data_IF_449580801257
#
_entry.id   IF_449580801257
#
_cell.length_a   1.000
_cell.length_b   1.000
_cell.length_c   1.000
_cell.angle_alpha   90.00
_cell.angle_beta   90.00
_cell.angle_gamma   90.00
#
_symmetry.space_group_name_H-M   'P 1'
#
loop_
_entity.id
_entity.type
_entity.pdbx_description
1 polymer ?
#
# COMPACT_ATOMS: atom_id res chain seq x y z
N UNK A 1 20.17 -18.64 1.57
CA UNK A 1 18.62 -19.12 1.06
C UNK A 1 18.93 -18.37 -0.50
N UNK A 2 18.31 -18.41 -1.47
CA UNK A 2 17.32 -17.90 -2.75
C UNK A 2 15.84 -17.74 -2.68
N UNK A 3 15.56 -16.62 -2.17
CA UNK A 3 14.36 -16.06 -1.99
C UNK A 3 13.70 -15.52 -3.40
N UNK A 4 12.44 -15.95 -3.61
CA UNK A 4 12.15 -15.02 -4.75
C UNK A 4 10.33 -14.69 -4.56
N UNK A 5 10.59 -13.21 -4.58
CA UNK A 5 9.34 -12.11 -4.31
C UNK A 5 8.20 -12.33 -5.16
N UNK A 6 7.32 -11.84 -5.46
CA UNK A 6 6.84 -12.08 -6.64
C UNK A 6 5.26 -10.82 -6.45
N UNK A 7 5.21 -9.57 -7.19
CA UNK A 7 4.12 -8.83 -7.15
C UNK A 7 4.18 -7.71 -8.41
N UNK A 8 2.62 -7.76 -8.91
CA UNK A 8 2.59 -7.44 -10.25
C UNK A 8 3.25 -5.72 -10.14
N UNK A 9 3.33 -4.84 -9.40
CA UNK A 9 4.26 -3.86 -9.25
C UNK A 9 4.65 -3.59 -8.07
N UNK A 10 5.97 -2.86 -8.22
CA UNK A 10 6.78 -2.58 -7.52
C UNK A 10 7.12 -0.90 -7.37
N UNK A 11 6.28 0.17 -7.34
CA UNK A 11 6.45 1.67 -7.67
C UNK A 11 6.14 2.54 -6.90
N UNK A 12 4.17 2.24 -6.43
CA UNK A 12 3.28 3.21 -5.62
C UNK A 12 3.53 2.98 -4.31
N UNK A 13 3.09 3.82 -3.15
CA UNK A 13 2.82 3.40 -1.76
C UNK A 13 1.57 2.62 -1.56
N UNK A 14 1.47 1.44 -2.18
CA UNK A 14 0.29 0.99 -2.29
C UNK A 14 0.59 -0.47 -0.92
N UNK A 15 -0.42 -1.04 -0.33
CA UNK A 15 -0.25 -2.24 0.93
C UNK A 15 0.46 -3.02 0.30
N UNK A 16 0.57 -3.52 -0.67
CA UNK A 16 0.82 -5.00 -1.44
C UNK A 16 2.54 -5.05 -1.68
N UNK A 17 2.61 -3.54 -2.32
CA UNK A 17 3.94 -3.31 -2.83
C UNK A 17 4.85 -2.91 -1.64
N UNK A 18 4.22 -2.01 -0.71
CA UNK A 18 5.65 -2.05 0.41
C UNK A 18 5.36 -3.08 1.36
N UNK A 19 5.06 -3.78 1.61
CA UNK A 19 4.80 -5.35 1.63
C UNK A 19 5.87 -5.94 1.39
N UNK A 20 5.81 -6.28 -0.20
CA UNK A 20 7.29 -6.59 -0.69
C UNK A 20 8.74 -6.43 -0.45
N UNK A 21 8.19 -5.16 -0.55
CA UNK A 21 9.66 -4.23 -0.14
C UNK A 21 10.19 -4.24 1.16
N UNK A 22 9.31 -4.40 1.84
CA UNK A 22 9.67 -4.56 3.21
C UNK A 22 10.32 -5.86 3.90
N UNK A 23 9.28 -7.04 3.15
CA UNK A 23 9.61 -8.34 3.17
C UNK A 23 11.37 -8.95 2.79
N UNK A 24 11.98 -8.13 1.05
CA UNK A 24 12.86 -8.57 0.54
C UNK A 24 14.18 -7.64 1.48
N UNK A 25 13.46 -6.21 2.10
CA UNK A 25 14.91 -5.46 2.47
C UNK A 25 14.86 -6.83 4.00
N UNK A 26 14.26 -7.05 4.33
CA UNK A 26 14.25 -8.19 5.53
C UNK A 26 14.93 -9.35 5.29
N UNK A 27 14.83 -10.13 4.38
CA UNK A 27 15.74 -11.42 4.13
C UNK A 27 17.06 -10.86 3.47
N UNK A 28 17.44 -9.44 2.60
CA UNK A 28 18.46 -9.50 2.62
C UNK A 28 19.55 -8.84 4.28
N UNK A 29 18.59 -8.57 5.32
CA UNK A 29 19.44 -8.53 6.27
C UNK A 29 19.77 -9.86 7.13
N UNK A 30 18.83 -10.70 6.71
CA UNK A 30 19.03 -12.44 6.97
C UNK A 30 20.70 -12.50 5.81
N UNK A 31 20.95 -12.13 5.03
CA UNK A 31 22.21 -12.44 4.06
C UNK A 31 21.36 -13.33 3.09
N UNK A 32 20.35 -13.17 3.14
CA UNK A 32 19.81 -14.11 1.71
C UNK A 32 20.04 -13.38 0.43
N UNK A 33 19.87 -14.15 -0.65
CA UNK A 33 19.66 -13.78 -2.09
C UNK A 33 18.51 -13.36 -2.74
N UNK A 34 18.05 -12.15 -2.53
CA UNK A 34 16.74 -12.08 -2.77
C UNK A 34 16.26 -11.15 -4.35
N UNK A 35 15.79 -12.08 -4.75
CA UNK A 35 14.67 -12.07 -6.01
C UNK A 35 13.45 -11.18 -6.37
N UNK A 36 13.21 -10.24 -7.27
CA UNK A 36 11.60 -9.53 -6.95
C UNK A 36 11.26 -10.13 -8.36
N UNK A 37 10.39 -11.11 -8.84
CA UNK A 37 9.87 -11.12 -10.30
C UNK A 37 8.39 -10.11 -10.28
N UNK A 38 8.56 -8.91 -11.61
CA UNK A 38 7.33 -7.79 -11.21
C UNK A 38 7.21 -7.43 -12.68
N UNK A 39 5.89 -7.23 -12.73
CA UNK A 39 5.66 -6.26 -14.29
C UNK A 39 5.75 -5.37 -14.39
N UNK A 40 6.08 -4.27 -13.47
CA UNK A 40 6.26 -2.79 -13.39
C UNK A 40 7.14 -2.25 -11.84
N UNK A 41 8.34 -1.57 -12.28
CA UNK A 41 8.91 -0.71 -11.25
C UNK A 41 9.22 0.76 -11.65
N UNK A 42 9.67 1.26 -10.26
CA UNK A 42 10.12 2.52 -10.26
C UNK A 42 9.87 3.32 -9.26
N UNK A 43 10.11 4.53 -9.39
CA UNK A 43 10.25 5.57 -8.55
C UNK A 43 8.49 5.84 -7.76
N UNK A 44 8.08 6.19 -6.92
CA UNK A 44 9.37 6.44 -5.89
C UNK A 44 9.15 5.14 -4.94
N UNK A 45 8.66 4.20 -5.24
CA UNK A 45 8.86 3.12 -3.60
C UNK A 45 10.33 2.15 -4.32
N UNK A 46 10.55 2.34 -5.40
CA UNK A 46 11.80 1.58 -5.71
C UNK A 46 13.46 1.56 -4.79
N UNK A 47 13.29 3.41 -4.68
CA UNK A 47 13.96 3.87 -3.43
C UNK A 47 14.17 3.40 -2.20
N UNK A 48 12.90 2.77 -1.99
CA UNK A 48 13.05 2.12 -0.61
C UNK A 48 13.44 0.68 -0.73
N UNK A 49 14.34 0.11 -1.76
CA UNK A 49 14.82 -1.36 -1.52
C UNK A 49 15.87 -1.64 -1.29
N UNK A 50 16.58 -1.97 -0.86
CA UNK A 50 18.26 -2.32 -0.80
C UNK A 50 18.76 -2.87 -2.29
N UNK A 51 19.86 -2.15 -2.57
CA UNK A 51 20.19 -2.65 -3.72
C UNK A 51 20.99 -3.84 -3.89
N UNK A 52 20.96 -4.42 -3.13
CA UNK A 52 20.86 -6.16 -2.90
C UNK A 52 20.16 -7.14 -3.76
N UNK A 53 18.97 -6.32 -3.76
CA UNK A 53 17.85 -7.08 -4.27
C UNK A 53 17.67 -7.15 -5.74
N UNK A 54 17.43 -8.01 -6.03
CA UNK A 54 17.29 -7.94 -8.05
C UNK A 54 16.30 -8.05 -8.37
N UNK A 55 16.33 -7.31 -9.34
CA UNK A 55 14.44 -6.94 -9.82
C UNK A 55 14.47 -7.59 -11.03
N UNK A 56 13.62 -8.75 -11.59
CA UNK A 56 13.55 -9.31 -13.01
C UNK A 56 12.17 -9.24 -13.03
N UNK A 57 12.24 -8.58 -14.52
CA UNK A 57 10.71 -8.42 -15.43
C UNK A 57 10.35 -9.25 -16.26
N UNK A 58 9.25 -9.30 -16.97
CA UNK A 58 9.24 -10.13 -18.03
C UNK A 58 9.73 -10.18 -18.99
N UNK A 59 10.33 -8.77 -19.72
CA UNK A 59 11.49 -9.32 -20.60
C UNK A 59 12.98 -9.71 -20.06
N UNK A 60 12.88 -9.89 -18.83
CA UNK A 60 14.29 -10.45 -18.40
C UNK A 60 14.02 -11.84 -17.43
N UNK A 61 12.57 -12.24 -17.81
CA UNK A 61 12.01 -13.60 -16.85
C UNK A 61 13.30 -14.68 -17.13
N UNK A 62 14.07 -15.25 -18.61
CA UNK A 62 15.05 -15.91 -18.04
C UNK A 62 16.23 -15.83 -17.31
N UNK A 63 16.40 -14.50 -16.52
CA UNK A 63 17.30 -14.76 -15.32
C UNK A 63 16.29 -15.56 -14.47
N UNK A 64 15.56 -15.28 -13.86
CA UNK A 64 15.12 -16.43 -13.06
C UNK A 64 15.49 -17.61 -12.57
N UNK A 65 15.73 -17.92 -11.18
CA UNK A 65 16.62 -19.32 -11.33
C UNK A 65 16.04 -20.35 -11.54
N UNK A 66 16.14 -21.79 -11.95
CA UNK A 66 15.64 -22.78 -11.77
C UNK A 66 15.01 -23.28 -10.59
N UNK A 67 15.22 -22.91 -9.30
CA UNK A 67 15.09 -23.33 -8.16
C UNK A 67 14.94 -22.29 -7.05
N UNK A 68 14.31 -22.45 -6.00
CA UNK A 68 14.61 -21.07 -4.91
C UNK A 68 14.44 -21.83 -3.37
N UNK A 69 14.62 -21.06 -3.02
CA UNK A 69 14.52 -22.06 -0.93
C UNK A 69 12.93 -22.11 -0.72
N UNK A 70 12.36 -20.63 -1.06
CA UNK A 70 11.30 -20.21 -0.62
C UNK A 70 10.56 -19.26 -1.71
N UNK A 71 9.41 -19.17 -2.74
CA UNK A 71 8.45 -18.47 -2.65
C UNK A 71 7.68 -17.66 -2.35
N UNK A 72 8.03 -16.47 -2.43
CA UNK A 72 7.01 -15.55 -1.80
C UNK A 72 5.64 -14.75 -2.40
N UNK A 73 4.57 -14.91 -2.87
CA UNK A 73 3.91 -14.33 -3.78
C UNK A 73 2.58 -13.71 -3.44
N UNK A 74 2.43 -12.71 -3.52
CA UNK A 74 1.07 -11.62 -3.38
C UNK A 74 -0.36 -11.90 -4.27
N UNK A 75 0.36 -12.04 -5.65
CA UNK A 75 -0.73 -12.18 -6.77
C UNK A 75 -0.50 -13.49 -7.55
N UNK A 76 -1.58 -14.37 -7.52
CA UNK A 76 -2.03 -15.91 -7.97
C UNK A 76 -1.38 -15.65 -9.28
N UNK A 77 -1.99 -14.47 -10.48
CA UNK A 77 -1.89 -14.79 -11.47
C UNK A 77 0.04 -15.00 -12.56
N UNK A 78 0.75 -14.18 -11.06
CA UNK A 78 2.39 -13.97 -11.38
C UNK A 78 2.97 -15.65 -10.80
N UNK A 79 2.44 -16.39 -9.52
CA UNK A 79 2.74 -17.36 -8.94
C UNK A 79 2.05 -18.35 -10.25
N UNK A 80 1.25 -18.28 -10.85
CA UNK A 80 0.93 -19.05 -11.92
C UNK A 80 2.23 -18.96 -13.26
N UNK A 81 2.35 -17.97 -13.64
CA UNK A 81 3.12 -17.90 -14.48
C UNK A 81 4.28 -18.29 -14.03
N UNK A 82 5.01 -17.97 -12.92
CA UNK A 82 6.12 -18.68 -12.58
C UNK A 82 6.27 -19.97 -12.26
N UNK A 83 4.96 -20.89 -11.80
CA UNK A 83 5.01 -22.09 -11.22
C UNK A 83 5.02 -23.19 -12.76
N UNK A 84 4.15 -22.38 -13.61
CA UNK A 84 3.77 -23.32 -14.55
C UNK A 84 3.91 -23.20 -16.30
N UNK A 85 4.61 -21.77 -15.92
CA UNK A 85 5.13 -21.05 -17.65
C UNK A 85 6.56 -21.52 -17.30
N UNK A 86 6.99 -20.96 -16.58
CA UNK A 86 8.44 -20.62 -16.09
C UNK A 86 8.81 -22.06 -15.60
N UNK A 87 8.28 -23.07 -14.65
CA UNK A 87 8.79 -24.54 -14.39
C UNK A 87 9.90 -24.08 -13.33
N UNK A 88 9.35 -22.42 -12.45
CA UNK A 88 10.73 -22.73 -11.05
C UNK A 88 9.93 -23.20 -10.03
N UNK A 89 10.97 -24.14 -9.66
CA UNK A 89 10.57 -24.79 -8.56
C UNK A 89 11.19 -23.98 -7.35
N UNK A 90 10.20 -25.13 -5.96
CA UNK A 90 11.05 -24.40 -4.94
C UNK A 90 10.42 -25.22 -3.87
N UNK A 91 11.46 -25.06 -2.84
CA UNK A 91 11.39 -26.22 -1.89
C UNK A 91 9.84 -25.65 -0.72
N UNK A 92 9.49 -24.40 -0.35
CA UNK A 92 8.45 -23.72 -0.11
C UNK A 92 7.92 -22.54 -0.69
N UNK A 93 6.49 -22.24 -0.92
CA UNK A 93 5.90 -21.67 -1.42
C UNK A 93 4.36 -21.32 -0.19
N UNK A 94 5.02 -19.28 0.28
CA UNK A 94 4.07 -18.65 1.21
C UNK A 94 3.26 -17.75 0.11
N UNK A 95 1.97 -18.01 -0.08
CA UNK A 95 1.35 -17.13 -0.58
C UNK A 95 0.57 -16.29 0.38
N UNK A 96 0.38 -14.97 -0.12
CA UNK A 96 -0.14 -13.63 0.56
C UNK A 96 -1.71 -13.81 0.23
N UNK A 97 -2.53 -13.82 0.81
CA UNK A 97 -3.74 -13.25 0.84
C UNK A 97 -4.16 -12.33 1.60
N UNK A 98 -3.87 -10.88 0.95
CA UNK A 98 -3.90 -9.55 1.57
C UNK A 98 -5.48 -9.14 1.70
N UNK A 99 -6.06 -9.46 0.92
CA UNK A 99 -7.61 -8.86 0.39
C UNK A 99 -8.43 -10.10 0.32
N UNK A 100 -9.54 -10.42 0.75
CA UNK A 100 -10.81 -11.61 0.16
C UNK A 100 -11.61 -10.31 -0.65
N UNK A 101 -11.43 -9.47 -1.21
CA UNK A 101 -12.25 -8.74 -2.45
C UNK A 101 -11.73 -8.22 -3.62
N UNK A 102 -10.04 -7.78 -3.77
CA UNK A 102 -9.07 -8.02 -4.56
C UNK A 102 -8.78 -8.87 -5.43
N UNK A 103 -9.19 -9.73 -6.93
CA UNK A 103 -9.46 -10.55 -7.50
C UNK A 103 -8.05 -11.34 -7.60
N UNK A 104 -7.24 -10.03 -7.95
CA UNK A 104 -5.61 -10.43 -7.84
C UNK A 104 -4.70 -11.02 -6.56
N UNK A 105 -5.47 -11.20 -5.21
CA UNK A 105 -5.15 -11.73 -4.27
C UNK A 105 -6.07 -12.55 -3.55
N UNK A 106 -6.85 -13.03 -4.48
CA UNK A 106 -7.47 -13.99 -4.30
C UNK A 106 -6.66 -15.44 -4.34
N UNK A 107 -6.95 -16.40 -3.88
CA UNK A 107 -6.68 -18.23 -3.67
C UNK A 107 -6.59 -18.60 -4.88
N UNK A 108 -5.06 -19.06 -5.55
CA UNK A 108 -5.17 -19.94 -6.34
C UNK A 108 -5.69 -20.92 -6.24
N UNK A 109 -6.21 -21.61 -7.37
CA UNK A 109 -7.04 -23.27 -6.77
C UNK A 109 -6.02 -24.25 -6.29
N UNK A 110 -5.45 -24.26 -6.72
CA UNK A 110 -4.37 -25.61 -6.07
C UNK A 110 -3.54 -24.70 -4.24
N UNK A 111 -4.35 -24.22 -4.35
CA UNK A 111 -4.03 -23.77 -2.92
C UNK A 111 -3.87 -24.31 -1.36
N UNK A 112 -4.77 -25.43 -1.75
CA UNK A 112 -3.85 -26.68 -0.65
C UNK A 112 -2.53 -27.23 -0.99
N UNK A 113 -1.98 -27.48 -2.18
CA UNK A 113 -0.84 -27.52 -2.43
C UNK A 113 0.40 -26.81 -1.99
N UNK A 114 0.05 -25.91 -1.48
CA UNK A 114 1.26 -24.63 -1.32
C UNK A 114 1.29 -24.67 0.66
N UNK A 115 2.77 -24.70 0.77
CA UNK A 115 3.26 -24.63 1.77
C UNK A 115 2.28 -24.00 3.29
N UNK A 116 2.12 -22.58 2.74
CA UNK A 116 1.53 -21.61 3.24
C UNK A 116 0.64 -20.80 2.78
N UNK A 117 -0.50 -20.11 3.15
CA UNK A 117 -1.38 -18.77 2.80
C UNK A 117 -1.42 -18.04 4.10
N UNK A 118 -0.72 -16.74 4.19
CA UNK A 118 -1.17 -15.75 5.24
C UNK A 118 -2.45 -15.39 5.10
N UNK A 119 -3.10 -14.58 5.79
CA UNK A 119 -4.46 -13.76 5.99
C UNK A 119 -4.31 -12.41 6.65
N UNK A 120 -4.82 -11.36 6.67
CA UNK A 120 -4.46 -10.54 7.73
C UNK A 120 -5.71 -10.29 8.90
N UNK A 121 -6.63 -10.88 8.79
CA UNK A 121 -7.85 -10.46 9.32
C UNK A 121 -8.51 -11.62 10.05
N UNK A 122 -9.17 -11.57 11.18
CA UNK A 122 -10.40 -12.45 11.29
C UNK A 122 -11.62 -12.44 10.16
N UNK A 123 -11.82 -11.10 9.98
CA UNK A 123 -12.51 -10.52 9.26
C UNK A 123 -12.45 -11.99 7.85
N UNK A 124 -11.21 -11.62 6.91
CA UNK A 124 -10.53 -12.45 6.30
C UNK A 124 -10.75 -14.34 6.59
N UNK A 125 -10.50 -14.15 7.97
CA UNK A 125 -10.70 -15.44 8.26
C UNK A 125 -12.28 -16.58 8.23
N UNK A 126 -12.81 -15.38 8.80
CA UNK A 126 -14.36 -15.86 8.90
C UNK A 126 -15.16 -16.32 7.14
N UNK A 127 -14.41 -15.38 6.55
CA UNK A 127 -14.78 -14.74 4.64
C UNK A 127 -14.61 -16.55 4.48
N UNK A 128 -13.63 -16.34 4.51
CA UNK A 128 -12.87 -18.10 4.04
C UNK A 128 -13.80 -19.28 5.00
N UNK A 129 -13.75 -19.57 5.82
CA UNK A 129 -15.10 -20.00 6.44
C UNK A 129 -16.29 -20.54 5.55
N UNK A 130 -17.20 -18.85 5.75
CA UNK A 130 -18.07 -19.18 4.76
C UNK A 130 -17.70 -19.47 3.71
N UNK A 131 -16.88 -19.56 2.89
CA UNK A 131 -16.63 -20.27 1.94
C UNK A 131 -16.42 -21.45 1.36
N UNK A 132 -16.29 -22.03 2.57
CA UNK A 132 -15.75 -23.44 2.74
C UNK A 132 -14.48 -24.01 2.40
N UNK A 133 -13.92 -23.11 2.39
CA UNK A 133 -12.40 -23.01 2.11
C UNK A 133 -11.23 -23.83 3.63
N UNK A 134 -11.24 -25.08 2.69
CA UNK A 134 -9.89 -25.57 3.92
C UNK A 134 -9.18 -25.44 4.20
N UNK A 135 -8.44 -24.46 5.38
CA UNK A 135 -7.69 -23.83 6.13
C UNK A 135 -6.64 -24.05 6.35
N UNK A 136 -6.34 -25.28 6.31
CA UNK A 136 -5.13 -26.36 7.09
C UNK A 136 -3.88 -25.88 7.29
N UNK A 137 -3.55 -25.40 6.36
CA UNK A 137 -1.99 -24.44 5.97
C UNK A 137 -2.10 -23.22 5.87
N UNK A 138 -3.14 -22.13 6.54
CA UNK A 138 -3.18 -20.83 7.06
C UNK A 138 -2.51 -20.55 7.99
N UNK A 139 -2.08 -19.43 7.96
CA UNK A 139 -1.44 -18.67 8.69
C UNK A 139 -2.27 -17.52 9.40
N UNK A 140 -2.33 -16.93 10.45
CA UNK A 140 -2.11 -15.50 10.41
C UNK A 140 -1.55 -14.28 10.50
N UNK A 141 -1.39 -13.71 9.65
CA UNK A 141 -0.42 -12.61 9.37
C UNK A 141 -0.65 -11.18 10.05
N UNK A 142 -0.75 -10.34 10.38
CA UNK A 142 -1.47 -9.65 9.95
C UNK A 142 -0.87 -8.28 9.67
N UNK A 143 -1.04 -7.18 9.15
CA UNK A 143 -0.93 -5.72 9.33
C UNK A 143 0.64 -5.11 10.34
N UNK A 144 1.84 -5.21 9.97
CA UNK A 144 2.53 -5.43 11.34
C UNK A 144 3.13 -3.88 11.06
N UNK A 145 4.18 -3.52 12.00
CA UNK A 145 4.92 -1.92 12.19
C UNK A 145 6.20 -2.86 13.02
N UNK A 146 7.61 -2.25 12.22
CA UNK A 146 9.14 -2.56 13.33
C UNK A 146 8.88 -1.98 14.16
N UNK A 147 9.64 -3.10 15.19
CA UNK A 147 9.86 -2.61 16.23
C UNK A 147 10.25 -1.43 16.85
N UNK A 148 11.35 -1.08 15.80
CA UNK A 148 12.21 0.29 16.11
C UNK A 148 11.20 1.71 16.25
N UNK A 149 9.74 1.42 15.84
CA UNK A 149 8.58 1.99 16.18
C UNK A 149 7.90 2.25 17.58
N UNK A 150 8.46 1.34 17.97
CA UNK A 150 7.71 1.40 19.16
C UNK A 150 9.35 2.19 20.32
N UNK A 151 10.30 2.34 19.84
CA UNK A 151 11.56 2.50 20.91
C UNK A 151 10.91 4.73 20.77
N UNK A 152 10.28 4.91 19.77
CA UNK A 152 9.55 6.28 20.10
C UNK A 152 8.69 6.89 20.97
N UNK A 153 9.11 7.88 21.81
CA UNK A 153 8.19 8.50 22.52
C UNK A 153 7.47 9.89 22.24
N UNK A 154 6.07 9.96 21.99
CA UNK A 154 5.55 10.87 21.50
C UNK A 154 5.28 11.55 22.84
N UNK A 155 5.21 12.82 23.06
CA UNK A 155 4.81 13.58 24.34
C UNK A 155 3.85 14.32 23.79
N UNK A 156 2.29 14.31 24.15
CA UNK A 156 1.43 14.75 23.57
C UNK A 156 0.96 16.10 24.75
N UNK A 157 1.16 16.91 24.46
CA UNK A 157 0.53 18.01 25.35
C UNK A 157 -0.72 18.83 24.64
N UNK A 158 -1.21 18.55 23.64
CA UNK A 158 -2.65 18.83 23.40
C UNK A 158 -2.75 18.37 21.58
N UNK A 159 -4.09 18.88 21.24
CA UNK A 159 -4.54 18.53 20.11
C UNK A 159 -4.19 20.10 18.88
N UNK A 160 -2.70 19.94 18.19
CA UNK A 160 -2.80 21.16 17.62
C UNK A 160 -2.56 20.77 16.22
N UNK A 161 -2.35 19.23 15.83
CA UNK A 161 -1.34 19.20 14.51
C UNK A 161 -2.46 17.82 13.88
N UNK A 162 -3.42 17.75 12.99
CA UNK A 162 -3.95 16.48 12.18
C UNK A 162 -3.25 16.34 11.41
N UNK A 163 -3.24 14.71 11.13
CA UNK A 163 -2.96 13.94 9.99
C UNK A 163 -4.25 13.37 9.44
N UNK A 164 -4.65 13.59 8.19
CA UNK A 164 -5.39 12.69 7.66
C UNK A 164 -4.45 11.78 6.42
N UNK A 165 -4.89 10.45 6.56
CA UNK A 165 -3.88 9.59 5.93
C UNK A 165 -5.14 8.87 4.97
N UNK A 166 -5.39 8.59 3.42
CA UNK A 166 -6.28 8.16 2.77
C UNK A 166 -6.03 8.40 1.09
N UNK A 167 -6.61 7.03 0.57
CA UNK A 167 -6.21 7.09 -0.83
C UNK A 167 -7.58 7.83 -1.65
N UNK A 168 -9.13 7.08 -0.59
CA UNK A 168 -9.96 7.26 -1.11
C UNK A 168 -10.84 8.09 -0.03
N UNK A 169 -10.23 9.65 -0.27
CA UNK A 169 -10.57 10.54 1.29
C UNK A 169 -12.51 10.85 0.93
N UNK A 170 -13.45 10.49 2.18
CA UNK A 170 -15.03 10.75 1.59
C UNK A 170 -14.84 12.10 1.95
N UNK A 171 -15.82 13.01 1.31
CA UNK A 171 -16.42 14.33 1.64
C UNK A 171 -16.50 15.09 2.84
N UNK A 172 -17.09 14.03 3.55
CA UNK A 172 -17.45 14.32 4.75
C UNK A 172 -15.80 14.37 5.51
N UNK A 173 -14.56 14.16 5.21
CA UNK A 173 -13.12 14.20 5.88
C UNK A 173 -12.73 15.50 5.67
N UNK A 174 -13.02 15.87 3.84
CA UNK A 174 -12.43 17.08 3.42
C UNK A 174 -13.68 18.24 4.07
N UNK A 175 -14.52 18.24 4.19
CA UNK A 175 -15.64 19.38 5.49
C UNK A 175 -14.98 19.20 6.33
N UNK A 176 -14.76 18.29 7.16
CA UNK A 176 -14.23 18.00 8.64
C UNK A 176 -12.65 18.93 9.00
N UNK A 177 -11.78 19.01 7.29
CA UNK A 177 -10.61 19.53 7.49
C UNK A 177 -11.06 21.22 7.37
N UNK A 178 -12.30 21.86 6.80
CA UNK A 178 -12.20 23.05 6.81
C UNK A 178 -12.77 23.36 8.22
N UNK A 179 -13.42 22.73 9.28
CA UNK A 179 -14.14 22.96 10.17
C UNK A 179 -12.89 22.75 11.16
N UNK A 180 -11.86 22.28 11.30
CA UNK A 180 -10.56 21.98 12.02
C UNK A 180 -9.74 23.16 11.71
N UNK A 181 -9.82 23.51 10.36
CA UNK A 181 -8.63 24.79 10.13
C UNK A 181 -9.68 25.97 10.36
N UNK A 182 -10.71 25.74 10.39
CA UNK A 182 -11.57 27.33 10.89
C UNK A 182 -11.17 27.31 12.29
N UNK A 183 -11.10 26.44 13.13
CA UNK A 183 -10.69 26.70 14.33
C UNK A 183 -9.32 26.40 14.83
N UNK A 184 -8.60 26.86 13.94
CA UNK A 184 -7.02 26.81 14.23
C UNK A 184 -5.90 25.76 14.49
N UNK A 185 -6.53 24.56 14.41
CA UNK A 185 -6.01 23.03 14.22
C UNK A 185 -5.16 23.47 12.76
N UNK A 186 -4.20 22.98 12.44
CA UNK A 186 -3.23 22.54 11.24
C UNK A 186 -3.33 21.25 11.00
N UNK A 187 -3.90 20.59 9.80
CA UNK A 187 -4.82 19.64 9.04
C UNK A 187 -3.47 19.45 7.53
N UNK A 188 -3.08 18.53 7.75
CA UNK A 188 -2.54 18.08 6.35
C UNK A 188 -3.18 16.46 5.99
N UNK A 189 -3.18 16.38 4.43
CA UNK A 189 -3.74 15.35 3.84
C UNK A 189 -2.36 14.58 3.60
N UNK A 190 -2.29 13.43 3.23
CA UNK A 190 -1.92 12.24 3.10
C UNK A 190 -2.45 11.12 2.05
N UNK A 191 -2.06 10.83 0.47
CA UNK A 191 -2.66 9.79 -0.45
C UNK A 191 -2.78 10.53 -1.50
N UNK A 192 -3.76 9.54 -2.18
CA UNK A 192 -3.64 9.75 -3.15
C UNK A 192 -4.81 11.00 -4.42
N UNK A 193 -3.87 11.74 -4.52
CA UNK A 193 -4.43 13.07 -5.25
C UNK A 193 -4.27 14.23 -4.10
N UNK A 194 -3.70 14.10 -3.40
CA UNK A 194 -2.38 14.87 -2.22
C UNK A 194 -1.17 14.83 -2.11
N UNK A 195 -0.47 14.98 -1.07
CA UNK A 195 0.65 14.83 -0.92
C UNK A 195 1.39 13.03 -0.61
N UNK A 196 1.63 12.71 -1.69
CA UNK A 196 2.37 10.89 -2.08
C UNK A 196 3.31 11.30 -1.54
N UNK A 197 3.72 10.57 -0.45
CA UNK A 197 5.01 10.12 0.11
C UNK A 197 4.34 9.17 1.14
N UNK A 198 5.78 8.13 1.24
CA UNK A 198 5.81 7.42 2.70
C UNK A 198 5.18 7.81 3.82
N UNK A 199 4.28 7.29 4.19
CA UNK A 199 3.99 7.27 5.63
C UNK A 199 4.44 6.51 6.63
N UNK A 200 5.75 7.23 7.65
CA UNK A 200 6.83 6.36 7.81
C UNK A 200 6.26 7.22 9.43
N UNK A 201 7.31 6.80 10.34
CA UNK A 201 7.11 6.96 11.45
C UNK A 201 7.81 8.42 11.92
N UNK A 202 8.74 8.94 11.01
CA UNK A 202 9.21 10.61 10.82
C UNK A 202 8.25 11.61 10.53
N UNK A 203 7.44 10.83 9.47
CA UNK A 203 6.07 11.65 9.27
C UNK A 203 5.37 12.10 10.38
N UNK A 204 4.81 10.83 10.88
CA UNK A 204 3.62 10.60 11.93
C UNK A 204 4.05 11.37 13.34
N UNK A 205 5.36 11.45 13.32
CA UNK A 205 5.73 12.13 14.96
C UNK A 205 5.41 13.50 14.71
N UNK A 206 4.99 13.86 13.63
CA UNK A 206 5.02 15.59 13.46
C UNK A 206 3.20 16.22 14.16
N UNK A 207 2.50 14.82 14.07
CA UNK A 207 0.94 15.45 14.44
C UNK A 207 0.81 14.76 15.79
N UNK A 208 -0.31 15.18 16.90
CA UNK A 208 -0.88 14.91 17.92
C UNK A 208 -2.63 13.95 17.44
N UNK A 209 -2.70 14.01 16.25
CA UNK A 209 -4.01 12.77 16.02
C UNK A 209 -3.85 12.33 14.46
N UNK A 210 -3.88 11.31 14.53
CA UNK A 210 -3.83 10.61 13.00
C UNK A 210 -5.34 9.94 12.46
N UNK A 211 -5.81 10.61 11.31
CA UNK A 211 -7.13 10.11 10.58
C UNK A 211 -6.95 8.93 9.51
N UNK A 212 -7.18 7.91 9.80
CA UNK A 212 -7.24 6.67 8.67
C UNK A 212 -7.50 4.91 9.20
N UNK A 213 -7.22 4.60 8.80
CA UNK A 213 -7.85 2.97 8.18
C UNK A 213 -7.09 2.26 8.18
N UNK A 214 -6.82 0.79 8.02
CA UNK A 214 -5.56 0.19 7.81
C UNK A 214 -4.33 0.13 8.34
N UNK A 215 -3.27 -0.44 7.94
CA UNK A 215 -2.14 0.35 8.02
C UNK A 215 -1.71 0.95 8.73
N UNK A 216 -1.94 2.25 8.65
CA UNK A 216 -1.20 3.50 8.84
C UNK A 216 -1.93 3.38 10.32
N UNK A 217 -2.94 2.67 10.76
CA UNK A 217 -3.54 2.78 12.62
C UNK A 217 -2.36 2.37 13.37
N UNK A 218 -1.91 0.99 12.43
CA UNK A 218 -0.88 0.24 13.39
C UNK A 218 0.25 1.12 13.76
N UNK A 219 0.84 1.79 12.50
CA UNK A 219 1.85 2.71 12.46
C UNK A 219 2.11 3.98 14.05
N UNK A 220 0.54 4.59 13.57
CA UNK A 220 -0.04 5.77 14.74
C UNK A 220 0.51 5.09 15.58
N UNK A 221 -0.26 4.15 16.17
CA UNK A 221 -0.53 3.23 17.29
C UNK A 221 0.60 3.13 18.27
N UNK A 222 1.74 2.70 17.57
CA UNK A 222 3.23 2.61 17.71
C UNK A 222 3.83 3.47 18.32
N UNK A 223 4.15 4.97 17.71
CA UNK A 223 4.23 5.79 17.99
C UNK A 223 3.75 6.20 19.08
N UNK A 224 2.50 5.79 19.99
CA UNK A 224 1.93 6.39 20.59
C UNK A 224 1.34 7.80 20.22
N UNK A 225 0.68 7.58 19.10
CA UNK A 225 -0.27 8.67 18.41
C UNK A 225 -1.81 8.39 18.26
N UNK A 226 -2.61 8.96 19.31
CA UNK A 226 -4.16 8.73 19.42
C UNK A 226 -4.37 8.84 17.70
N UNK A 227 -5.53 7.80 17.46
CA UNK A 227 -6.16 7.31 16.11
C UNK A 227 -8.01 7.50 15.69
N UNK A 228 -8.22 8.38 15.25
CA UNK A 228 -9.17 8.34 14.73
C UNK A 228 -9.77 7.45 13.80
N UNK A 229 -9.96 6.19 13.47
CA UNK A 229 -9.84 5.13 12.35
C UNK A 229 -11.39 5.41 11.92
N UNK A 230 -11.43 6.57 10.95
CA UNK A 230 -12.22 6.40 9.76
C UNK A 230 -12.03 6.93 8.36
N UNK A 231 -12.66 6.55 7.65
CA UNK A 231 -12.66 6.65 6.17
C UNK A 231 -13.93 6.47 5.13
N UNK A 232 -13.97 6.48 3.73
CA UNK A 232 -15.10 5.84 2.89
C UNK A 232 -15.82 4.68 3.35
N UNK A 233 -15.65 3.92 3.97
CA UNK A 233 -16.22 3.14 4.71
C UNK A 233 -17.22 3.38 6.22
N UNK A 234 -17.03 4.99 6.24
CA UNK A 234 -17.27 4.95 8.00
C UNK A 234 -16.30 4.86 9.05
N UNK A 235 -16.31 4.89 9.72
CA UNK A 235 -15.38 4.55 10.72
C UNK A 235 -15.83 3.66 12.33
N UNK A 236 -14.35 2.99 12.83
CA UNK A 236 -14.76 2.66 14.46
C UNK A 236 -14.77 3.92 15.12
N UNK A 237 -14.31 5.19 14.74
CA UNK A 237 -13.97 6.49 15.51
C UNK A 237 -12.61 6.06 16.28
N UNK A 238 -12.71 6.66 17.59
CA UNK A 238 -11.27 6.72 18.20
C UNK A 238 -10.73 5.19 18.53
N UNK A 239 -9.69 5.06 18.29
CA UNK A 239 -9.12 3.72 18.75
C UNK A 239 -8.91 3.69 20.23
N UNK A 240 -9.14 3.34 21.13
CA UNK A 240 -9.32 3.27 22.61
C UNK A 240 -9.14 1.20 23.21
N UNK A 241 -8.59 1.53 24.78
CA UNK A 241 -8.73 0.27 25.06
C UNK A 241 -9.87 -0.77 24.83
N UNK A 242 -11.23 0.16 24.28
CA UNK A 242 -12.35 -0.35 24.61
C UNK A 242 -12.37 -1.39 23.24
N UNK A 243 -12.24 -0.64 21.77
CA UNK A 243 -12.78 -1.30 20.89
C UNK A 243 -11.33 -1.90 19.85
N UNK A 244 -10.15 -1.45 20.58
CA UNK A 244 -8.90 -1.64 19.81
C UNK A 244 -8.90 -3.48 18.90
N UNK A 245 -9.49 -4.59 19.96
CA UNK A 245 -9.45 -5.82 19.76
C UNK A 245 -10.49 -6.16 18.70
N UNK A 246 -11.41 -5.63 18.76
CA UNK A 246 -12.62 -5.49 17.60
C UNK A 246 -12.20 -4.76 16.36
N UNK A 247 -11.67 -3.49 16.31
CA UNK A 247 -11.27 -3.04 15.25
C UNK A 247 -9.78 -3.93 14.66
N UNK A 248 -8.87 -4.39 15.41
CA UNK A 248 -7.99 -5.08 15.07
C UNK A 248 -8.46 -6.08 14.31
N UNK A 249 -9.05 -7.09 14.39
CA UNK A 249 -10.30 -8.48 13.99
C UNK A 249 -10.43 -7.66 12.77
N UNK A 250 -11.06 -6.41 12.49
CA UNK A 250 -11.27 -6.33 11.10
C UNK A 250 -10.13 -5.18 10.38
N UNK A 251 -9.03 -5.46 10.77
CA UNK A 251 -7.87 -5.14 9.96
C UNK A 251 -7.84 -3.48 10.58
N UNK A 252 -8.42 -2.84 11.31
CA UNK A 252 -8.65 -1.42 11.37
C UNK A 252 -9.01 -0.62 9.96
N UNK A 253 -9.99 -1.50 9.34
CA UNK A 253 -10.61 -0.81 8.34
C UNK A 253 -11.60 0.17 8.42
N UNK A 254 -12.29 0.15 9.68
CA UNK A 254 -13.61 1.26 9.90
C UNK A 254 -14.74 -0.01 9.86
N UNK A 255 -14.68 -1.08 9.31
CA UNK A 255 -16.11 -2.11 9.14
C UNK A 255 -16.08 -2.68 10.00
N UNK A 256 -15.61 -2.62 11.10
CA UNK A 256 -16.50 -3.25 12.15
C UNK A 256 -17.75 -2.48 12.96
N UNK A 257 -17.82 -1.26 12.73
CA UNK A 257 -18.81 -0.43 13.35
C UNK A 257 -19.19 0.48 12.30
N UNK A 258 -18.47 0.96 11.40
CA UNK A 258 -18.95 1.19 9.69
C UNK A 258 -20.07 2.54 10.67
N UNK A 259 -19.59 3.48 11.25
CA UNK A 259 -20.36 4.36 12.10
C UNK A 259 -20.01 5.37 10.78
N UNK A 260 -21.22 6.24 10.42
CA UNK A 260 -20.95 7.24 9.37
C UNK A 260 -21.67 8.65 9.81
N UNK A 261 -20.51 9.50 10.02
CA UNK A 261 -20.97 10.74 10.82
C UNK A 261 -20.97 12.26 9.70
N UNK A 262 -21.96 13.07 9.54
CA UNK A 262 -21.57 14.04 8.98
C UNK A 262 -20.33 14.98 9.78
N UNK A 263 -19.83 16.36 8.61
CA UNK A 263 -18.55 16.73 8.97
C UNK A 263 -18.33 17.64 10.24
N UNK A 264 -20.41 17.79 10.69
CA UNK A 264 -19.86 18.46 11.79
C UNK A 264 -20.02 17.62 13.44
N UNK A 265 -20.40 16.01 13.07
CA UNK A 265 -20.53 15.12 13.68
C UNK A 265 -19.04 14.68 14.16
N UNK A 266 -18.25 15.00 12.96
CA UNK A 266 -16.65 14.40 13.02
C UNK A 266 -15.81 15.37 13.78
N UNK A 267 -16.10 16.31 13.44
CA UNK A 267 -15.35 17.63 14.02
C UNK A 267 -15.82 17.58 15.69
N UNK A 268 -16.91 17.89 16.13
CA UNK A 268 -17.57 17.54 17.59
C UNK A 268 -16.83 16.42 18.09
N UNK A 269 -16.62 14.95 17.48
CA UNK A 269 -16.55 13.73 18.25
C UNK A 269 -15.02 14.21 18.36
N UNK A 270 -14.16 14.80 17.61
CA UNK A 270 -12.59 14.20 17.80
C UNK A 270 -12.52 15.56 18.76
N UNK A 271 -13.06 16.73 18.85
CA UNK A 271 -12.88 17.50 20.23
C UNK A 271 -13.22 17.24 21.30
N UNK A 272 -14.26 16.47 21.53
CA UNK A 272 -14.98 15.99 23.08
C UNK A 272 -14.11 14.88 23.28
N UNK A 273 -13.55 13.83 22.44
CA UNK A 273 -13.43 12.56 22.51
C UNK A 273 -11.61 12.45 22.62
N UNK A 274 -10.77 13.70 22.51
CA UNK A 274 -9.58 13.74 22.34
C UNK A 274 -9.03 13.49 23.43
N UNK A 275 -8.80 13.78 24.71
CA UNK A 275 -8.92 13.41 26.01
C UNK A 275 -8.62 12.00 26.04
N UNK A 276 -9.91 11.33 26.38
CA UNK A 276 -10.16 9.72 26.29
C UNK A 276 -9.23 9.10 25.41
N UNK A 277 -9.06 9.29 24.45
CA UNK A 277 -8.07 8.42 23.61
C UNK A 277 -6.61 8.63 23.81
N UNK A 278 -6.32 10.25 24.20
CA UNK A 278 -4.98 10.03 25.04
C UNK A 278 -4.72 8.44 25.83
N UNK A 279 -5.90 9.00 26.83
CA UNK A 279 -5.50 8.19 28.16
C UNK A 279 -5.59 6.50 27.95
N UNK A 280 -5.65 6.36 26.63
CA UNK A 280 -5.54 4.51 25.80
C UNK A 280 -4.47 4.32 25.11
N UNK A 281 -3.71 5.44 25.19
CA UNK A 281 -2.20 5.38 24.50
C UNK A 281 -1.45 4.25 24.96
N UNK A 282 -1.11 4.29 26.04
CA UNK A 282 -0.20 3.35 26.62
C UNK A 282 -0.39 2.01 26.53
N UNK A 283 -2.11 1.45 26.28
CA UNK A 283 -2.76 0.22 26.38
C UNK A 283 -2.52 -0.04 24.93
N UNK A 284 -2.91 0.83 24.00
CA UNK A 284 -3.07 0.73 22.41
C UNK A 284 -1.24 0.26 22.31
N UNK A 285 -0.76 0.97 22.25
CA UNK A 285 0.50 0.69 22.40
C UNK A 285 1.14 -0.58 22.79
N UNK A 286 1.02 -1.10 23.59
CA UNK A 286 1.27 -2.50 24.32
C UNK A 286 0.58 -3.54 23.57
N UNK A 287 -0.83 -3.59 23.03
CA UNK A 287 -1.03 -3.75 22.38
C UNK A 287 -0.81 -4.46 21.14
N UNK A 288 -0.78 -3.25 20.25
CA UNK A 288 -0.02 -3.37 19.01
C UNK A 288 1.49 -4.32 19.43
N UNK A 289 2.06 -3.53 19.75
CA UNK A 289 3.52 -4.18 20.06
C UNK A 289 4.05 -5.81 20.21
N UNK A 290 2.29 -6.38 21.03
CA UNK A 290 2.29 -7.95 21.36
C UNK A 290 1.72 -8.17 19.63
N UNK A 291 0.91 -8.21 19.23
CA UNK A 291 0.31 -8.21 18.26
C UNK A 291 0.55 -8.06 16.66
N UNK A 292 1.39 -6.84 16.42
CA UNK A 292 1.92 -6.20 15.02
C UNK A 292 3.30 -6.28 14.84
N UNK A 293 4.72 -6.70 15.91
CA UNK A 293 5.66 -6.61 15.72
C UNK A 293 6.13 -6.97 14.52
N UNK A 294 6.57 -6.67 13.66
CA UNK A 294 7.42 -7.20 12.18
C UNK A 294 7.94 -8.50 12.62
N UNK A 295 9.21 -8.52 13.15
CA UNK A 295 10.62 -8.85 13.44
C UNK A 295 9.68 -10.45 14.63
N UNK A 296 8.83 -10.67 15.18
CA UNK A 296 8.09 -11.32 16.18
C UNK A 296 7.32 -12.42 14.91
N UNK A 297 6.46 -11.46 14.36
CA UNK A 297 5.71 -12.20 13.56
C UNK A 297 6.14 -12.95 12.11
N UNK A 298 7.06 -12.29 11.34
CA UNK A 298 7.93 -12.91 10.24
C UNK A 298 8.63 -14.00 11.08
N UNK A 299 9.44 -14.27 11.89
CA UNK A 299 10.26 -15.21 12.68
C UNK A 299 9.34 -16.38 13.42
N UNK A 300 8.16 -15.95 13.65
CA UNK A 300 7.23 -17.43 14.03
C UNK A 300 6.53 -17.58 12.66
N UNK A 301 6.28 -17.14 11.66
CA UNK A 301 6.21 -17.69 9.77
C UNK A 301 6.67 -18.31 9.28
N UNK A 302 8.31 -17.71 9.45
CA UNK A 302 9.40 -18.37 8.98
C UNK A 302 9.75 -20.05 9.75
N UNK A 303 9.65 -19.91 10.86
CA UNK A 303 10.12 -21.31 11.75
C UNK A 303 8.63 -21.77 11.44
N UNK A 304 7.81 -21.82 10.86
CA UNK A 304 6.48 -22.50 11.09
C UNK A 304 6.69 -23.15 9.43
N UNK A 305 6.85 -22.12 8.07
CA UNK A 305 7.28 -22.76 6.82
C UNK A 305 8.18 -23.58 6.90
N UNK A 306 9.40 -22.93 7.43
CA UNK A 306 10.99 -23.98 6.99
C UNK A 306 10.70 -25.79 7.78
N UNK A 307 9.52 -25.68 8.38
CA UNK A 307 9.45 -27.18 9.76
C UNK A 307 8.05 -27.57 8.71
N UNK A 308 7.70 -27.18 7.24
CA UNK A 308 6.91 -27.96 6.47
C UNK A 308 7.43 -29.25 5.70
N UNK A 309 6.25 -30.04 5.05
CA UNK A 309 7.14 -30.69 4.18
C UNK A 309 7.31 -29.95 2.91
N UNK A 310 8.24 -30.29 2.21
CA UNK A 310 8.80 -29.41 1.07
C UNK A 310 7.81 -29.98 -0.20
N UNK A 311 7.63 -28.97 -1.08
CA UNK A 311 6.49 -29.02 -2.31
C UNK A 311 6.81 -29.89 -3.24
N UNK A 312 5.70 -31.06 -3.52
CA UNK A 312 6.29 -31.54 -5.09
C UNK A 312 5.71 -30.64 -6.01
N UNK A 313 6.86 -30.08 -6.50
CA UNK A 313 6.31 -28.97 -7.72
C UNK A 313 6.42 -29.65 -9.06
N UNK A 314 6.64 -30.91 -9.08
CA UNK A 314 6.42 -32.34 -10.57
C UNK A 314 5.06 -32.35 -10.34
N UNK A 315 4.32 -32.62 -8.86
CA UNK A 315 3.15 -33.73 -8.85
C UNK A 315 2.03 -31.62 -9.59
N UNK A 316 2.38 -30.67 -8.67
CA UNK A 316 1.82 -29.90 -9.22
C UNK A 316 2.02 -29.59 -10.62
N UNK A 317 2.74 -29.67 -11.22
CA UNK A 317 2.69 -29.62 -12.88
C UNK A 317 1.77 -30.41 -13.51
N UNK A 318 1.79 -31.25 -13.36
CA UNK A 318 0.91 -32.90 -13.73
C UNK A 318 -0.49 -32.11 -13.82
N UNK A 319 -1.03 -31.82 -12.52
CA UNK A 319 -2.06 -31.77 -12.11
C UNK A 319 -3.03 -30.18 -12.22
N UNK A 320 -1.84 -29.52 -12.97
CA UNK A 320 -2.30 -28.01 -13.13
C UNK A 320 -1.84 -27.24 -14.19
N UNK A 321 -1.46 -28.00 -14.96
CA UNK A 321 -0.42 -27.76 -16.40
C UNK A 321 -1.49 -26.60 -17.35
N UNK A 322 -2.41 -26.65 -16.63
CA UNK A 322 -3.70 -25.98 -18.32
C UNK A 322 -3.29 -24.12 -17.33
N UNK A 323 -2.54 -24.08 -16.17
CA UNK A 323 -2.34 -22.87 -15.61
C UNK A 323 -1.43 -21.93 -16.29
N UNK A 324 -0.41 -22.85 -16.99
CA UNK A 324 0.58 -21.82 -17.59
C UNK A 324 -0.11 -21.45 -18.91
N UNK A 325 -1.33 -21.26 -19.41
CA UNK A 325 -1.96 -20.52 -20.59
C UNK A 325 -2.57 -18.78 -20.15
N UNK A 326 -2.73 -19.14 -18.61
CA UNK A 326 -3.37 -17.98 -17.73
C UNK A 326 -2.69 -17.15 -17.46
N UNK A 327 -1.06 -17.68 -16.74
CA UNK A 327 -0.17 -17.42 -16.36
C UNK A 327 0.86 -16.27 -17.76
N UNK A 328 0.75 -17.11 -18.61
CA UNK A 328 1.59 -16.14 -19.62
C UNK A 328 0.45 -15.28 -20.19
N UNK A 329 -0.88 -15.48 -20.43
CA UNK A 329 -1.42 -14.77 -20.93
C UNK A 329 -1.89 -13.70 -20.28
N UNK A 330 -2.04 -13.49 -18.87
CA UNK A 330 -2.09 -12.41 -18.12
C UNK A 330 -0.67 -11.79 -18.26
N UNK A 331 0.25 -11.94 -17.40
CA UNK A 331 1.92 -11.80 -18.26
C UNK A 331 2.13 -10.74 -19.50
N UNK A 332 1.99 -11.21 -20.27
CA UNK A 332 1.98 -10.44 -21.54
C UNK A 332 1.21 -9.18 -21.84
N UNK A 333 -0.60 -9.48 -21.22
CA UNK A 333 -0.91 -8.68 -21.83
C UNK A 333 -0.68 -7.37 -20.89
N UNK A 334 -0.95 -7.69 -19.70
CA UNK A 334 -0.09 -6.46 -18.35
C UNK A 334 1.04 -5.74 -19.03
N UNK A 335 2.25 -6.92 -19.15
CA UNK A 335 3.49 -5.93 -19.71
C UNK A 335 3.53 -5.20 -21.08
N UNK A 336 2.42 -5.70 -22.16
CA UNK A 336 1.90 -4.98 -23.53
C UNK A 336 1.11 -3.43 -22.83
N UNK A 337 0.10 -3.97 -21.90
CA UNK A 337 -0.36 -2.68 -21.39
C UNK A 337 0.49 -1.37 -20.75
N UNK A 338 1.30 -2.10 -19.69
CA UNK A 338 2.35 -1.20 -19.30
C UNK A 338 2.96 -0.43 -20.39
N UNK A 339 3.64 -0.91 -21.36
CA UNK A 339 4.44 -0.58 -22.21
C UNK A 339 3.50 0.77 -23.05
N UNK A 340 2.24 0.15 -23.54
CA UNK A 340 1.52 1.54 -23.90
C UNK A 340 0.97 2.70 -23.39
N UNK A 341 0.76 1.87 -22.05
CA UNK A 341 0.49 3.32 -21.28
C UNK A 341 1.84 4.32 -20.85
N UNK A 342 3.34 3.75 -20.66
CA UNK A 342 4.30 4.60 -20.88
C UNK A 342 4.12 5.89 -21.89
N UNK A 343 4.35 5.05 -23.23
CA UNK A 343 4.43 5.53 -24.29
C UNK A 343 3.39 6.60 -24.99
N UNK A 344 2.37 6.49 -24.17
CA UNK A 344 1.02 7.18 -24.08
C UNK A 344 1.11 8.54 -23.48
N UNK A 345 2.26 8.32 -22.36
CA UNK A 345 2.01 9.65 -21.24
C UNK A 345 3.63 10.09 -21.83
N UNK A 346 4.67 9.56 -22.47
CA UNK A 346 5.27 10.50 -23.10
C UNK A 346 5.17 11.42 -24.45
N UNK A 347 3.75 10.91 -25.14
CA UNK A 347 3.39 11.85 -25.99
C UNK A 347 2.61 12.59 -25.65
N UNK A 348 1.88 12.17 -24.40
CA UNK A 348 0.66 13.64 -23.45
C UNK A 348 1.77 14.23 -23.38
N UNK A 349 3.29 14.15 -22.41
CA UNK A 349 3.96 15.14 -21.85
C UNK A 349 4.60 16.24 -23.10
N UNK A 350 5.26 15.21 -24.30
CA UNK A 350 5.51 16.74 -25.23
C UNK A 350 4.77 17.31 -25.91
N UNK A 351 3.31 16.79 -26.25
CA UNK A 351 2.26 17.34 -26.70
C UNK A 351 1.92 18.39 -25.48
N UNK A 352 1.97 18.40 -24.24
CA UNK A 352 2.24 19.48 -22.86
C UNK A 352 3.04 21.06 -23.31
N UNK A 353 4.58 20.25 -23.57
CA UNK A 353 5.64 21.14 -23.80
C UNK A 353 5.46 21.81 -25.11
N UNK A 354 5.35 21.45 -25.88
CA UNK A 354 4.55 22.16 -27.53
C UNK A 354 3.45 22.76 -27.35
N UNK A 355 2.37 23.06 -26.40
CA UNK A 355 1.22 23.57 -26.00
C UNK A 355 1.69 24.79 -25.36
N UNK A 356 2.30 24.38 -24.25
CA UNK A 356 2.93 25.67 -23.60
C UNK A 356 4.15 26.69 -24.62
N UNK A 357 4.72 26.01 -25.42
CA UNK A 357 5.70 26.99 -26.72
C UNK A 357 4.87 27.54 -27.13
N UNK A 358 3.73 26.88 -27.88
CA UNK A 358 2.36 28.06 -29.02
C UNK A 358 1.95 28.64 -27.88
N UNK A 359 1.37 28.78 -26.26
CA UNK A 359 0.83 29.53 -25.80
C UNK A 359 1.96 30.72 -25.29
N UNK A 360 3.24 30.71 -25.20
CA UNK A 360 4.33 31.81 -25.15
C UNK A 360 4.39 32.58 -26.32
N UNK A 361 4.45 31.57 -27.35
CA UNK A 361 4.60 32.53 -29.00
C UNK A 361 3.42 33.62 -29.35
N UNK A 362 2.12 32.75 -28.65
CA UNK A 362 1.01 33.35 -28.88
C UNK A 362 0.77 34.71 -28.05
N UNK A 363 1.71 34.81 -26.93
CA UNK A 363 1.67 35.65 -25.63
C UNK A 363 2.88 36.82 -26.36
N UNK A 364 3.60 36.37 -27.09
CA UNK A 364 4.50 37.43 -27.99
C UNK A 364 4.08 38.20 -29.09
N UNK A 365 3.65 37.32 -29.73
CA UNK A 365 2.30 37.83 -30.88
C UNK A 365 1.04 38.94 -30.37
N UNK A 366 0.32 38.54 -29.96
CA UNK A 366 -0.34 39.70 -28.66
C UNK A 366 0.12 40.90 -28.67
N UNK A 367 1.54 41.08 -28.11
CA UNK A 367 2.32 41.74 -27.26
C UNK A 367 2.65 42.70 -28.96
N UNK A 368 3.52 42.20 -29.59
CA UNK A 368 3.54 43.26 -30.97
C UNK A 368 2.13 43.75 -31.55
N UNK A 369 1.01 42.91 -31.72
CA UNK A 369 -0.46 43.03 -32.41
C UNK A 369 -0.82 44.69 -31.31
N UNK A 370 -0.96 44.46 -30.24
CA UNK A 370 -1.03 45.54 -29.55
C UNK A 370 -0.26 46.86 -29.33
N UNK A 371 1.29 46.68 -29.53
CA UNK A 371 2.01 47.81 -30.06
C UNK A 371 2.20 48.63 -31.22
N UNK A 372 1.35 47.85 -32.42
CA UNK A 372 1.56 48.00 -33.53
C UNK A 372 0.19 48.26 -33.88
N UNK A 373 -0.89 48.25 -33.21
CA UNK A 373 -2.26 49.14 -32.68
C UNK A 373 -1.98 50.21 -32.23
N UNK A 374 -0.87 50.53 -31.17
CA UNK A 374 -0.89 52.02 -30.22
C UNK A 374 -0.35 52.81 -31.53
N UNK A 375 0.81 52.29 -32.31
CA UNK A 375 1.89 53.02 -33.16
C UNK A 375 0.55 53.82 -34.30
N UNK A 376 -0.33 53.09 -34.51
CA UNK A 376 -0.72 53.57 -36.02
C UNK A 376 -2.61 54.43 -35.07
N UNK A 377 -2.53 54.26 -33.66
CA UNK A 377 -3.49 55.01 -33.27
C UNK A 377 -2.59 56.73 -33.04
N UNK A 378 -1.60 56.63 -32.81
CA UNK A 378 -0.95 57.86 -32.60
C UNK A 378 -0.31 58.66 -34.12
N UNK A 379 -0.42 57.46 -34.79
CA UNK A 379 -0.33 58.45 -36.66
C UNK A 379 -1.39 59.14 -37.00
N UNK A 380 -2.48 58.46 -36.14
CA UNK A 380 -4.00 58.75 -36.54
C UNK A 380 -4.18 60.59 -36.03
N UNK A 381 -3.92 60.31 -35.04
CA UNK A 381 -3.85 61.36 -34.05
C UNK A 381 -2.77 62.46 -34.47
N UNK A 382 -1.70 62.51 -35.34
CA UNK A 382 -0.63 63.25 -36.13
C UNK A 382 -1.23 63.94 -36.70
N UNK A 383 -2.30 63.92 -37.88
CA UNK A 383 -3.14 63.81 -38.72
C UNK A 383 -4.48 64.34 -38.72
N UNK A 384 -4.52 65.00 -37.52
CA UNK A 384 -5.65 65.43 -37.39
C UNK A 384 -5.20 66.94 -36.61
#
# INVERSE_FOLDING_TARGET
>A
MNILLTNNRIKNFTGSEIDTVTIANYFISLNYNVDIFTLEYGEPLINNLDKKVRIICYKTADLLLSNYDLIWSHHFPLLDYILFTKKIKAKYINYSCLSSFEPYEMMPIYYKNLSNITYLSNEAKEYFKNQKIDMHNFSFFPNYVYDRYFDNEKNIEGLKRICIVSNHIPKELIETKKLLEDNKYIVDIYGSGYNETMVDSNLLNKYDLVITIGKTVNYALSLGIPVFCYDHFGGDLYITKRNIKDSFNYNFSGRYKKIKLSATEIYNYIIANYSSAVKSIKYNKKFIKENCSFENNIDKLLKKVFNLPQIDCDSLYLNYSILKYYGELFVREISNGTIIINDLKDINSRLNAANNELNNINTKLLKVCNERLELINDLRKDKK
#
